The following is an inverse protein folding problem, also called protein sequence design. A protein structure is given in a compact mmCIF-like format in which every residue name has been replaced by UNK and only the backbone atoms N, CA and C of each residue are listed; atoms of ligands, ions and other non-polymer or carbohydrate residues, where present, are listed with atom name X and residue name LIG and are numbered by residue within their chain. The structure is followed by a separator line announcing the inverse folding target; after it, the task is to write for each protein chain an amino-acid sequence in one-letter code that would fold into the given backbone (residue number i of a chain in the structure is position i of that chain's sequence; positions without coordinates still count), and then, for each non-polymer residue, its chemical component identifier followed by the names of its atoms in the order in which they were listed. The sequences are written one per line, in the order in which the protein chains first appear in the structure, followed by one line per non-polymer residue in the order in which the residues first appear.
data_IF_571217261193
#
_entry.id   IF_571217261193
#
_cell.length_a   1.000
_cell.length_b   1.000
_cell.length_c   1.000
_cell.angle_alpha   90.00
_cell.angle_beta   90.00
_cell.angle_gamma   90.00
#
_symmetry.space_group_name_H-M   'P 1'
#
loop_
_entity.id
_entity.type
_entity.pdbx_description
1 polymer ?
#
# COMPACT_ATOMS: atom_id res chain seq x y z
N UNK A 1 11.97 14.16 0.10
CA UNK A 1 12.91 13.46 -0.97
C UNK A 1 11.51 11.70 -0.57
N UNK A 2 11.76 11.02 -2.24
CA UNK A 2 11.36 10.01 -2.45
C UNK A 2 12.07 8.64 -1.92
N UNK A 3 11.94 7.41 -1.00
CA UNK A 3 12.58 6.65 -0.71
C UNK A 3 11.50 5.09 -1.28
N UNK A 4 12.28 4.53 -2.49
CA UNK A 4 11.98 3.30 -2.68
C UNK A 4 11.99 2.18 -1.53
N UNK A 5 11.45 1.57 -0.94
CA UNK A 5 11.85 0.57 -0.09
C UNK A 5 12.85 -1.06 -0.94
N UNK A 6 13.85 -0.79 -0.54
CA UNK A 6 14.47 -2.08 -1.24
C UNK A 6 13.81 -3.42 -1.19
N UNK A 7 12.93 -3.88 -0.19
CA UNK A 7 12.36 -4.91 0.20
C UNK A 7 10.83 -4.07 0.87
N UNK A 8 9.79 -4.75 -0.03
CA UNK A 8 8.87 -3.73 0.48
C UNK A 8 8.26 -4.36 1.96
N UNK A 9 7.71 -3.64 3.06
CA UNK A 9 7.47 -3.44 4.10
C UNK A 9 5.81 -4.48 4.57
N UNK A 10 5.74 -5.33 5.02
CA UNK A 10 4.74 -6.00 5.57
C UNK A 10 3.72 -5.28 6.06
N UNK A 11 2.28 -4.72 5.67
CA UNK A 11 1.85 -3.96 6.69
C UNK A 11 0.43 -5.07 7.00
N UNK A 12 -0.02 -4.38 8.16
CA UNK A 12 -1.84 -4.62 8.03
C UNK A 12 -2.69 -3.45 7.73
N UNK A 13 -3.89 -3.45 6.88
CA UNK A 13 -4.10 -2.57 6.60
C UNK A 13 -5.67 -2.83 6.65
N UNK A 14 -6.47 -1.80 7.22
CA UNK A 14 -8.20 -1.91 7.08
C UNK A 14 -8.75 -1.39 6.11
N UNK A 15 -9.57 -2.11 5.26
CA UNK A 15 -10.31 -1.51 4.41
C UNK A 15 -11.33 -0.80 4.57
N UNK A 16 -12.21 0.00 3.81
CA UNK A 16 -13.53 0.63 3.92
C UNK A 16 -14.39 -0.59 2.96
N UNK A 17 -15.64 0.03 2.92
CA UNK A 17 -16.95 -0.83 2.46
C UNK A 17 -16.42 -1.09 1.11
N UNK A 18 -15.57 0.10 0.25
CA UNK A 18 -15.11 -0.17 -1.26
C UNK A 18 -14.21 -1.43 -1.52
N UNK A 19 -13.21 -1.36 0.06
CA UNK A 19 -11.84 -2.00 -0.56
C UNK A 19 -10.75 -1.23 -0.04
N UNK A 20 -11.14 0.13 -0.34
CA UNK A 20 -10.06 1.07 -0.30
C UNK A 20 -9.28 1.09 1.19
N UNK A 21 -7.87 1.52 1.16
CA UNK A 21 -7.48 1.41 2.43
C UNK A 21 -7.87 2.64 3.37
N UNK A 22 -7.85 2.28 4.38
CA UNK A 22 -8.68 3.37 5.52
C UNK A 22 -8.02 3.52 6.62
N UNK A 23 -6.86 2.60 7.13
CA UNK A 23 -6.31 2.91 7.99
C UNK A 23 -5.02 1.94 7.89
N UNK A 24 -4.14 2.25 8.02
CA UNK A 24 -2.77 1.06 8.29
C UNK A 24 -2.15 0.66 10.09
N UNK A 25 -1.86 -0.42 10.09
CA UNK A 25 -0.91 -0.77 11.35
C UNK A 25 0.53 -0.71 11.23
N UNK A 26 1.38 -0.01 11.69
CA UNK A 26 2.67 -0.13 10.96
C UNK A 26 3.56 -0.12 12.27
N UNK A 27 4.45 -1.20 12.59
CA UNK A 27 5.39 -1.21 13.99
C UNK A 27 4.50 -0.99 14.75
N UNK A 28 3.55 -1.70 15.50
CA UNK A 28 2.69 -1.64 16.37
C UNK A 28 2.10 -0.73 16.36
N UNK A 29 1.54 0.15 15.50
CA UNK A 29 1.09 1.37 15.58
C UNK A 29 -0.16 1.73 14.66
N UNK A 30 -1.43 2.11 14.89
CA UNK A 30 -2.18 2.44 13.90
C UNK A 30 -2.56 3.96 13.17
N UNK A 31 -3.02 3.68 12.23
CA UNK A 31 -2.73 5.13 11.39
C UNK A 31 -4.08 5.47 10.47
N UNK A 32 -4.51 6.56 10.89
CA UNK A 32 -5.18 6.44 9.91
C UNK A 32 -5.18 7.28 8.19
N UNK A 33 -5.93 6.40 7.27
CA UNK A 33 -5.07 7.24 6.16
C UNK A 33 -6.64 8.13 5.82
N UNK A 34 -5.84 9.34 5.46
CA UNK A 34 -6.82 10.60 5.44
C UNK A 34 -7.47 11.07 4.31
N UNK A 35 -6.05 10.66 3.12
CA UNK A 35 -6.52 10.78 1.66
C UNK A 35 -5.79 10.16 1.15
N UNK A 36 -6.50 9.56 -0.69
CA UNK A 36 -5.75 8.79 -1.21
C UNK A 36 -5.96 9.63 -2.51
N UNK A 37 -4.45 9.60 -2.92
CA UNK A 37 -4.38 10.58 -4.01
C UNK A 37 -4.08 9.78 -5.30
N UNK A 38 -3.99 8.68 -5.26
CA UNK A 38 -4.33 8.18 -6.70
C UNK A 38 -3.86 6.36 -6.48
N UNK A 39 -4.74 6.15 -7.52
CA UNK A 39 -4.53 4.64 -7.25
C UNK A 39 -4.61 4.05 -8.59
N UNK A 40 -3.53 2.92 -8.70
CA UNK A 40 -3.48 2.13 -10.03
C UNK A 40 -3.15 0.73 -10.22
N UNK A 41 -3.23 0.09 -11.09
CA UNK A 41 -2.84 -1.31 -10.77
C UNK A 41 -1.94 -1.96 -11.97
N UNK A 42 -0.71 -2.51 -11.57
CA UNK A 42 -0.06 -3.24 -12.22
C UNK A 42 -0.58 -4.79 -12.30
N UNK A 43 -0.46 -5.15 -13.81
CA UNK A 43 -0.78 -6.59 -13.83
C UNK A 43 0.40 -6.81 -14.93
N UNK A 44 1.25 -7.97 -14.47
CA UNK A 44 2.18 -8.29 -15.39
C UNK A 44 2.29 -10.24 -14.87
N UNK A 45 2.73 -10.71 -16.50
CA UNK A 45 2.69 -11.77 -16.67
C UNK A 45 3.83 -11.95 -16.65
N UNK A 46 4.48 -12.64 -15.89
CA UNK A 46 5.56 -13.40 -14.96
C UNK A 46 5.79 -14.71 -15.59
N UNK A 47 6.94 -15.32 -16.28
CA UNK A 47 6.82 -16.35 -16.66
C UNK A 47 5.97 -18.13 -16.17
N UNK A 48 6.09 -17.91 -14.77
CA UNK A 48 5.20 -19.01 -13.90
C UNK A 48 4.32 -18.27 -13.11
N UNK A 49 4.20 -17.18 -12.79
CA UNK A 49 2.43 -16.80 -12.01
C UNK A 49 2.31 -15.18 -12.18
N UNK A 50 1.20 -14.80 -12.11
CA UNK A 50 0.86 -13.25 -12.81
C UNK A 50 1.15 -12.27 -11.21
N UNK A 51 1.33 -11.59 -11.62
CA UNK A 51 1.40 -10.84 -10.56
C UNK A 51 0.65 -9.68 -11.11
N UNK A 52 -0.68 -9.61 -10.03
CA UNK A 52 -1.62 -8.37 -9.75
C UNK A 52 -1.16 -7.86 -8.47
N UNK A 53 -1.44 -6.44 -8.59
CA UNK A 53 -0.76 -5.80 -7.41
C UNK A 53 -1.45 -4.20 -7.72
N UNK A 54 -2.43 -4.11 -6.62
CA UNK A 54 -3.30 -2.64 -6.57
C UNK A 54 -2.55 -1.61 -5.50
N UNK A 55 -2.22 -0.52 -6.19
CA UNK A 55 -1.29 0.46 -5.54
C UNK A 55 -2.18 1.37 -5.35
N UNK A 56 -1.56 2.38 -3.92
CA UNK A 56 -2.56 3.50 -3.82
C UNK A 56 -1.15 4.85 -3.03
N UNK A 57 -1.37 5.30 -3.64
CA UNK A 57 -0.42 6.38 -2.83
C UNK A 57 -1.80 7.46 -1.64
N UNK A 58 -1.32 7.34 -0.75
CA UNK A 58 -1.78 8.04 0.57
C UNK A 58 -1.18 8.96 1.62
N UNK A 59 -1.63 9.67 2.47
CA UNK A 59 -1.74 10.32 3.62
C UNK A 59 -2.20 9.69 4.76
N UNK A 60 -1.35 9.77 5.84
CA UNK A 60 -1.69 9.11 6.82
C UNK A 60 -1.96 10.37 7.99
N UNK A 61 -2.66 10.13 8.96
CA UNK A 61 -3.15 11.00 10.14
C UNK A 61 -1.88 11.32 10.50
N UNK A 62 -1.04 10.66 10.49
CA UNK A 62 0.59 11.77 11.13
C UNK A 62 1.22 12.60 10.24
N UNK A 63 0.71 12.48 9.17
CA UNK A 63 1.15 13.00 7.82
C UNK A 63 2.18 12.15 6.69
N UNK A 64 2.80 11.13 7.37
CA UNK A 64 3.24 10.00 6.37
C UNK A 64 2.59 10.31 4.99
N UNK A 65 3.37 10.36 4.04
CA UNK A 65 2.95 10.01 2.50
C UNK A 65 4.32 9.20 1.97
N UNK A 66 2.84 7.94 1.72
CA UNK A 66 3.96 6.63 0.71
C UNK A 66 2.57 6.18 -0.07
N UNK A 67 3.23 5.07 -0.82
CA UNK A 67 2.99 4.47 -1.78
C UNK A 67 2.98 2.77 -0.79
N UNK A 68 1.59 2.72 -1.04
CA UNK A 68 0.84 0.99 -0.20
C UNK A 68 0.43 0.22 -1.86
N UNK A 69 0.68 -0.70 -1.45
CA UNK A 69 0.15 -1.65 -2.31
C UNK A 69 -0.71 -3.62 -1.89
N UNK A 70 -1.67 -3.76 -2.75
CA UNK A 70 -2.17 -5.32 -2.17
C UNK A 70 -1.56 -6.18 -3.27
N UNK A 71 -1.38 -7.49 -2.67
CA UNK A 71 -1.25 -7.98 -3.93
C UNK A 71 -2.36 -8.80 -4.07
N UNK A 72 -2.86 -8.77 -5.02
CA UNK A 72 -4.29 -9.43 -5.54
C UNK A 72 -4.01 -10.73 -5.21
N UNK A 73 -3.24 -11.95 -5.28
CA UNK A 73 -3.27 -13.07 -5.42
C UNK A 73 -3.17 -13.61 -3.82
N UNK A 74 -2.55 -12.80 -2.83
CA UNK A 74 -2.44 -13.42 -1.63
C UNK A 74 -2.87 -12.46 -0.55
N UNK A 75 -3.91 -11.70 -1.40
CA UNK A 75 -4.25 -10.38 -0.41
C UNK A 75 -3.92 -9.71 0.74
N UNK A 76 -2.53 -9.46 0.40
CA UNK A 76 -1.57 -9.09 1.70
C UNK A 76 -0.94 -7.83 1.15
N UNK A 77 -1.25 -6.61 2.24
CA UNK A 77 -0.81 -5.64 1.95
C UNK A 77 0.74 -5.38 2.20
N UNK A 78 1.32 -4.47 1.63
CA UNK A 78 2.95 -3.66 1.52
C UNK A 78 3.01 -2.42 1.63
N UNK A 79 4.17 -1.58 2.53
CA UNK A 79 4.44 -0.50 2.30
C UNK A 79 5.74 -0.57 0.95
N UNK A 80 5.63 0.26 -0.07
CA UNK A 80 6.73 -0.15 -0.75
C UNK A 80 7.38 1.15 -1.06
N UNK A 81 7.12 2.44 -1.16
CA UNK A 81 7.86 3.73 -1.33
C UNK A 81 7.27 4.76 0.21
N UNK A 82 8.16 5.70 0.69
CA UNK A 82 7.71 6.94 1.34
C UNK A 82 8.31 7.93 0.89
N UNK A 83 7.62 8.92 0.37
CA UNK A 83 7.59 10.07 0.11
C UNK A 83 7.84 11.31 0.98
N UNK A 84 9.15 11.90 1.27
CA UNK A 84 9.48 12.50 2.00
C UNK A 84 9.37 13.89 1.73
#
# INVERSE_FOLDING_TARGET
MTRLLKKPELLQVKTDITGAPAGIVRKGRGDQIVEVYDRWRIADLWWQAEVVREYFMVTTGRGLVCDIYRDMRTNTWYLSRIHD
#
